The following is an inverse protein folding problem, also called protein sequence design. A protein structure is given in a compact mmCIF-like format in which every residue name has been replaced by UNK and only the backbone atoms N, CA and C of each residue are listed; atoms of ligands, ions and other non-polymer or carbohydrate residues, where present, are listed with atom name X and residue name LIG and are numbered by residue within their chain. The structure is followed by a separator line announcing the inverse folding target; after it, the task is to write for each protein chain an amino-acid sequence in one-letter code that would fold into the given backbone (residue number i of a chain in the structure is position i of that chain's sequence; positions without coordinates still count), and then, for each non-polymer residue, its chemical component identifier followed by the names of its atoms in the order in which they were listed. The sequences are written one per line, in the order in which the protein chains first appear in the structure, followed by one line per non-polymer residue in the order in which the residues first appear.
data_IF_475166038038
#
_entry.id   IF_475166038038
#
_cell.length_a   1.000
_cell.length_b   1.000
_cell.length_c   1.000
_cell.angle_alpha   90.00
_cell.angle_beta   90.00
_cell.angle_gamma   90.00
#
_symmetry.space_group_name_H-M   'P 1'
#
loop_
_entity.id
_entity.type
_entity.pdbx_description
1 polymer ?
#
# COMPACT_ATOMS: atom_id res chain seq x y z
N UNK A 1 -90.44 28.50 -8.90
CA UNK A 1 -89.88 29.23 -10.12
C UNK A 1 -88.62 29.80 -9.37
N UNK A 2 -87.17 29.07 -9.75
CA UNK A 2 -85.89 30.11 -8.99
C UNK A 2 -85.00 30.39 -10.36
N UNK A 3 -84.47 31.61 -10.25
CA UNK A 3 -84.10 32.62 -11.31
C UNK A 3 -82.31 31.71 -10.99
N UNK A 4 -82.22 31.25 -11.73
CA UNK A 4 -80.25 30.97 -11.77
C UNK A 4 -79.60 32.30 -12.86
N UNK A 5 -78.96 32.81 -11.89
CA UNK A 5 -78.06 33.74 -12.29
C UNK A 5 -76.63 33.15 -12.87
N UNK A 6 -76.28 33.78 -13.93
CA UNK A 6 -75.32 33.25 -14.74
C UNK A 6 -73.98 34.67 -14.11
N UNK A 7 -73.17 33.88 -13.48
CA UNK A 7 -71.25 34.81 -13.32
C UNK A 7 -71.15 34.38 -14.12
N UNK A 8 -70.32 35.59 -14.99
CA UNK A 8 -69.16 35.48 -15.97
C UNK A 8 -68.05 36.01 -15.61
N UNK A 9 -67.21 34.69 -15.34
CA UNK A 9 -65.80 34.97 -14.91
C UNK A 9 -64.60 35.52 -15.93
N UNK A 10 -64.17 36.46 -15.92
CA UNK A 10 -63.11 37.03 -16.72
C UNK A 10 -62.04 36.33 -16.36
N UNK A 11 -61.22 35.92 -17.42
CA UNK A 11 -59.89 35.34 -17.27
C UNK A 11 -59.07 36.11 -17.73
N UNK A 12 -57.98 36.59 -16.80
CA UNK A 12 -56.48 38.01 -17.17
C UNK A 12 -55.71 36.67 -17.93
N UNK A 13 -55.69 36.88 -18.77
CA UNK A 13 -53.82 36.18 -19.42
C UNK A 13 -53.23 37.26 -18.93
N UNK A 14 -52.06 36.61 -18.29
CA UNK A 14 -51.20 37.32 -17.83
C UNK A 14 -49.94 37.13 -18.91
N UNK A 15 -49.06 37.93 -19.82
CA UNK A 15 -47.90 37.27 -20.72
C UNK A 15 -46.76 36.91 -19.59
N UNK A 16 -46.73 35.31 -19.87
CA UNK A 16 -45.50 34.74 -19.69
C UNK A 16 -44.32 35.17 -20.09
N UNK A 17 -43.54 35.93 -19.44
CA UNK A 17 -42.01 36.47 -20.09
C UNK A 17 -40.90 34.87 -19.77
N UNK A 18 -40.94 34.10 -20.75
CA UNK A 18 -40.15 33.26 -20.79
C UNK A 18 -38.80 34.15 -21.05
N UNK A 19 -37.47 34.31 -19.90
CA UNK A 19 -36.37 35.10 -19.23
C UNK A 19 -35.76 33.49 -20.14
N UNK A 20 -35.04 33.80 -21.19
CA UNK A 20 -33.82 33.39 -21.79
C UNK A 20 -32.43 33.24 -20.83
N UNK A 21 -32.71 32.27 -20.12
CA UNK A 21 -31.31 31.92 -19.02
C UNK A 21 -30.29 31.94 -20.47
N UNK A 22 -29.33 32.59 -19.86
CA UNK A 22 -27.89 32.30 -20.62
C UNK A 22 -27.55 31.00 -20.25
N UNK A 23 -27.50 29.91 -20.66
CA UNK A 23 -26.77 28.83 -20.77
C UNK A 23 -25.05 29.18 -20.75
N UNK A 24 -24.45 29.50 -19.83
CA UNK A 24 -23.28 29.38 -19.41
C UNK A 24 -22.56 28.20 -20.29
N UNK A 25 -21.39 28.00 -21.34
CA UNK A 25 -21.02 26.88 -21.61
C UNK A 25 -20.00 26.46 -20.30
N UNK A 26 -20.21 24.88 -20.29
CA UNK A 26 -19.90 24.07 -18.88
C UNK A 26 -18.25 24.44 -19.77
N UNK A 27 -17.51 24.83 -18.56
CA UNK A 27 -16.15 25.09 -19.02
C UNK A 27 -15.55 23.78 -18.92
N UNK A 28 -14.97 22.95 -20.39
CA UNK A 28 -14.68 21.92 -20.69
C UNK A 28 -13.34 21.82 -19.56
N UNK A 29 -13.34 21.16 -19.16
CA UNK A 29 -11.97 20.21 -18.09
C UNK A 29 -10.75 20.52 -18.81
N UNK A 30 -9.86 21.39 -19.12
CA UNK A 30 -8.77 20.91 -19.90
C UNK A 30 -8.31 19.45 -19.00
N UNK A 31 -8.14 18.67 -20.30
CA UNK A 31 -7.24 17.37 -19.56
C UNK A 31 -5.87 18.41 -19.34
N UNK A 32 -4.87 17.78 -18.08
CA UNK A 32 -3.72 18.29 -17.94
C UNK A 32 -3.06 17.68 -19.02
N UNK A 33 -1.82 18.79 -19.49
CA UNK A 33 -1.36 18.75 -20.48
C UNK A 33 -0.48 17.21 -20.26
N UNK A 34 0.07 16.37 -21.09
CA UNK A 34 0.92 15.77 -21.43
C UNK A 34 2.26 15.69 -21.96
N UNK A 35 3.22 15.41 -21.32
CA UNK A 35 4.75 15.45 -21.97
C UNK A 35 4.84 14.50 -22.01
N UNK A 36 5.46 14.10 -23.09
CA UNK A 36 5.92 12.69 -23.61
C UNK A 36 7.58 13.01 -24.00
N UNK A 37 7.82 11.46 -23.36
CA UNK A 37 9.81 11.37 -22.77
C UNK A 37 10.02 9.84 -23.43
N UNK A 38 10.95 10.06 -24.40
CA UNK A 38 11.46 8.76 -25.46
C UNK A 38 12.90 8.17 -24.32
N UNK A 39 12.85 7.42 -25.11
CA UNK A 39 14.03 6.66 -24.00
C UNK A 39 15.59 7.34 -24.80
N UNK A 40 16.39 7.53 -23.95
CA UNK A 40 17.39 8.25 -23.90
C UNK A 40 17.26 9.77 -23.24
N UNK A 41 15.65 10.83 -23.15
CA UNK A 41 15.41 11.66 -22.84
C UNK A 41 15.91 11.48 -21.16
N UNK A 42 15.84 12.64 -20.47
CA UNK A 42 15.95 12.57 -18.56
C UNK A 42 14.52 12.45 -18.34
N UNK A 43 14.24 11.66 -17.67
CA UNK A 43 12.37 11.40 -17.10
C UNK A 43 12.24 12.61 -16.02
N UNK A 44 13.66 13.07 -15.30
CA UNK A 44 13.38 14.41 -13.94
C UNK A 44 13.62 15.71 -14.83
N UNK A 45 13.82 16.17 -15.79
CA UNK A 45 13.94 17.42 -16.49
C UNK A 45 12.73 17.45 -17.36
N UNK A 46 11.96 16.29 -17.43
CA UNK A 46 10.30 16.27 -17.42
C UNK A 46 9.85 16.38 -16.54
N UNK A 47 9.61 15.73 -15.72
CA UNK A 47 9.17 15.96 -14.06
C UNK A 47 9.39 17.11 -13.76
N UNK A 48 10.22 18.12 -13.94
CA UNK A 48 10.66 18.92 -13.69
C UNK A 48 9.83 20.22 -14.26
N UNK A 49 10.00 20.38 -15.19
CA UNK A 49 8.98 21.45 -16.07
C UNK A 49 7.61 20.56 -16.41
N UNK A 50 7.30 19.85 -16.08
CA UNK A 50 5.77 19.42 -15.87
C UNK A 50 5.23 20.49 -14.96
N UNK A 51 3.87 20.65 -15.25
CA UNK A 51 2.77 21.98 -14.40
C UNK A 51 2.31 21.09 -13.44
N UNK A 52 2.20 21.64 -12.24
CA UNK A 52 1.61 20.32 -11.25
C UNK A 52 -0.19 19.96 -12.01
N UNK A 53 -0.35 18.93 -11.51
CA UNK A 53 -1.27 17.96 -11.47
C UNK A 53 -1.06 17.06 -13.48
N UNK A 54 -0.19 17.86 -14.03
CA UNK A 54 0.21 17.45 -15.54
C UNK A 54 0.31 15.41 -15.45
N UNK A 55 0.73 15.16 -16.61
CA UNK A 55 0.90 13.42 -16.93
C UNK A 55 2.28 13.87 -17.94
N UNK A 56 3.42 13.07 -17.45
CA UNK A 56 4.61 12.73 -17.85
C UNK A 56 4.44 11.02 -18.22
N UNK A 57 4.43 11.05 -19.44
CA UNK A 57 4.02 9.61 -20.48
C UNK A 57 5.73 9.04 -20.83
N UNK A 58 5.82 8.34 -20.05
CA UNK A 58 6.91 7.10 -20.86
C UNK A 58 7.06 6.00 -21.68
N UNK A 59 7.14 6.52 -22.87
CA UNK A 59 7.15 5.17 -24.00
C UNK A 59 8.06 3.59 -23.80
N UNK A 60 7.41 2.74 -24.35
CA UNK A 60 8.41 1.83 -24.22
C UNK A 60 10.03 1.79 -24.37
N UNK A 61 10.70 1.43 -23.64
CA UNK A 61 12.25 1.25 -23.49
C UNK A 61 12.64 1.94 -22.09
N UNK A 62 13.53 1.70 -21.93
CA UNK A 62 14.97 2.16 -20.82
C UNK A 62 15.40 3.58 -20.39
N UNK A 63 14.94 3.85 -19.22
CA UNK A 63 15.55 5.24 -18.75
C UNK A 63 16.41 4.84 -17.52
N UNK A 64 17.14 5.70 -17.18
CA UNK A 64 18.01 5.54 -17.06
C UNK A 64 18.19 6.78 -15.50
N UNK A 65 18.60 6.79 -14.40
CA UNK A 65 18.32 7.44 -13.27
C UNK A 65 17.41 7.43 -12.34
N UNK A 66 17.57 8.35 -11.07
CA UNK A 66 16.41 8.45 -9.76
C UNK A 66 15.32 9.52 -10.72
N UNK A 67 13.87 9.16 -9.95
CA UNK A 67 13.14 10.07 -10.54
C UNK A 67 12.69 10.74 -8.80
N UNK A 68 12.77 12.17 -8.91
CA UNK A 68 12.02 13.20 -7.84
C UNK A 68 10.56 13.81 -8.20
N UNK A 69 9.64 13.55 -7.18
CA UNK A 69 8.37 14.27 -7.85
C UNK A 69 8.07 15.13 -6.23
N UNK A 70 7.78 16.13 -6.27
CA UNK A 70 7.86 17.03 -5.04
C UNK A 70 6.08 17.76 -5.56
N UNK A 71 5.68 17.21 -6.21
CA UNK A 71 4.70 17.83 -7.07
C UNK A 71 3.78 17.10 -7.06
N UNK A 72 1.90 17.44 -7.14
CA UNK A 72 1.23 16.61 -7.85
C UNK A 72 1.08 16.28 -9.65
N UNK A 73 1.41 15.13 -9.79
CA UNK A 73 1.95 14.66 -11.35
C UNK A 73 1.34 13.36 -11.07
N UNK A 74 1.16 12.81 -12.27
CA UNK A 74 0.97 11.56 -13.03
C UNK A 74 2.38 11.23 -13.71
N UNK A 75 3.01 10.40 -13.53
CA UNK A 75 3.62 9.02 -14.52
C UNK A 75 3.29 7.96 -14.70
N UNK A 76 3.59 8.04 -15.78
CA UNK A 76 2.85 6.92 -16.26
C UNK A 76 3.54 6.46 -17.71
N UNK A 77 4.07 4.83 -17.55
CA UNK A 77 4.53 4.13 -19.01
C UNK A 77 3.63 3.98 -19.29
N UNK A 78 4.56 3.00 -20.39
CA UNK A 78 3.43 1.72 -21.29
C UNK A 78 3.29 0.48 -21.18
N UNK A 79 3.43 0.25 -20.01
CA UNK A 79 3.60 -1.23 -19.26
C UNK A 79 4.83 -1.86 -18.88
N UNK A 80 4.74 -3.00 -18.58
CA UNK A 80 5.98 -3.57 -18.11
C UNK A 80 7.38 -3.81 -18.77
N UNK A 81 6.90 -2.95 -20.44
CA UNK A 81 8.12 -2.81 -20.74
C UNK A 81 9.00 -0.86 -20.96
N UNK A 82 8.14 -0.38 -20.16
CA UNK A 82 8.99 0.96 -19.89
C UNK A 82 9.74 0.70 -18.22
N UNK A 83 10.98 0.98 -18.27
CA UNK A 83 11.79 0.49 -17.42
C UNK A 83 12.87 1.17 -16.71
N UNK A 84 12.23 1.53 -15.44
CA UNK A 84 13.50 2.59 -14.94
C UNK A 84 14.47 1.89 -14.47
N UNK A 85 15.87 2.00 -14.28
CA UNK A 85 16.72 1.50 -14.28
C UNK A 85 18.17 2.39 -13.20
N UNK A 86 18.72 2.05 -13.16
CA UNK A 86 20.03 3.11 -12.11
C UNK A 86 20.96 3.67 -13.25
N UNK A 87 21.72 4.41 -12.54
CA UNK A 87 22.60 5.15 -13.63
C UNK A 87 22.10 6.39 -14.32
N UNK A 88 22.73 7.42 -15.01
CA UNK A 88 22.55 8.33 -15.96
C UNK A 88 23.74 9.23 -15.32
N UNK A 89 24.13 10.42 -17.03
CA UNK A 89 25.09 11.42 -15.98
C UNK A 89 24.58 12.41 -15.23
N UNK A 90 24.34 12.34 -14.03
CA UNK A 90 23.81 12.82 -13.06
C UNK A 90 25.41 14.10 -12.52
N UNK A 91 25.56 14.97 -13.11
CA UNK A 91 26.94 15.75 -12.82
C UNK A 91 26.83 16.40 -11.60
N UNK A 92 25.13 15.96 -10.29
CA UNK A 92 25.07 16.87 -9.35
C UNK A 92 23.40 15.25 -8.70
N UNK A 93 23.78 14.63 -7.89
CA UNK A 93 22.58 13.56 -7.49
C UNK A 93 22.12 13.95 -7.11
N UNK A 94 20.66 14.15 -6.91
CA UNK A 94 19.98 14.38 -5.77
C UNK A 94 19.72 13.23 -4.86
N UNK A 95 18.78 13.94 -3.91
CA UNK A 95 18.30 13.56 -2.64
C UNK A 95 18.46 11.72 -2.56
N UNK A 96 17.20 11.64 -4.03
CA UNK A 96 16.59 10.29 -4.31
C UNK A 96 17.73 9.42 -4.87
N UNK A 97 18.98 9.78 -5.79
CA UNK A 97 19.61 9.34 -6.35
C UNK A 97 21.08 8.84 -5.17
N UNK A 98 21.01 9.67 -4.48
CA UNK A 98 22.15 9.58 -3.48
C UNK A 98 21.67 8.76 -2.32
N UNK A 99 20.31 8.52 -2.01
CA UNK A 99 19.30 7.59 -1.05
C UNK A 99 19.42 5.72 -1.95
N UNK A 100 20.18 5.54 -3.05
CA UNK A 100 19.93 4.85 -3.73
C UNK A 100 18.18 4.19 -4.18
N UNK A 101 17.90 5.25 -4.58
CA UNK A 101 16.07 4.49 -4.80
C UNK A 101 15.87 5.05 -6.25
N UNK A 102 14.58 4.53 -6.52
CA UNK A 102 14.22 4.54 -7.75
C UNK A 102 13.43 5.64 -8.44
N UNK A 103 12.43 6.04 -7.92
CA UNK A 103 11.55 6.90 -7.90
C UNK A 103 11.27 7.30 -6.08
N UNK A 104 11.58 8.67 -6.16
CA UNK A 104 11.23 9.34 -4.93
C UNK A 104 9.82 10.11 -4.76
N UNK A 105 8.76 10.23 -3.78
CA UNK A 105 7.85 11.23 -3.83
C UNK A 105 8.03 11.98 -2.50
N UNK A 106 8.11 12.91 -2.09
CA UNK A 106 8.83 13.48 -0.95
C UNK A 106 7.81 15.01 -0.94
N UNK A 107 7.66 14.96 0.62
CA UNK A 107 6.99 16.14 1.28
C UNK A 107 7.13 16.39 2.23
N UNK A 108 6.61 17.36 3.22
CA UNK A 108 7.22 17.32 4.59
C UNK A 108 5.70 17.27 5.09
N UNK A 109 6.02 17.38 6.85
CA UNK A 109 4.66 17.07 7.66
C UNK A 109 3.58 18.44 7.49
N UNK A 110 4.40 19.56 7.16
CA UNK A 110 3.49 20.77 6.88
C UNK A 110 2.96 20.58 5.34
N UNK A 111 3.48 20.66 4.04
CA UNK A 111 3.52 20.35 3.07
C UNK A 111 3.30 18.65 2.42
N UNK A 112 2.49 17.93 2.92
CA UNK A 112 2.12 16.83 2.46
C UNK A 112 2.27 16.76 0.55
N UNK A 113 3.03 15.95 -0.43
CA UNK A 113 2.52 15.70 -1.53
C UNK A 113 1.63 15.23 -1.96
N UNK A 114 0.37 15.80 -2.50
CA UNK A 114 -0.93 15.13 -3.18
C UNK A 114 -0.93 15.11 -4.11
N UNK A 115 -1.68 13.95 -4.46
CA UNK A 115 -2.20 13.09 -5.61
C UNK A 115 -1.91 12.86 -6.76
N UNK A 116 -0.01 12.63 -6.20
CA UNK A 116 0.81 11.70 -6.99
C UNK A 116 0.39 10.41 -7.44
N UNK A 117 0.38 10.01 -9.29
CA UNK A 117 0.23 8.90 -9.19
C UNK A 117 0.79 8.19 -10.31
N UNK A 118 1.77 7.14 -9.85
CA UNK A 118 2.99 6.20 -10.65
C UNK A 118 1.85 4.96 -10.95
N UNK A 119 2.17 4.89 -12.39
CA UNK A 119 0.98 3.94 -13.21
C UNK A 119 2.53 3.33 -14.52
N UNK A 120 1.68 1.68 -14.46
CA UNK A 120 2.04 1.32 -15.32
C UNK A 120 3.85 1.23 -16.25
N UNK A 121 4.60 0.59 -15.10
CA UNK A 121 5.78 1.15 -15.67
C UNK A 121 6.49 -0.15 -14.63
N UNK A 122 7.79 -0.54 -14.95
CA UNK A 122 8.99 -1.43 -13.99
C UNK A 122 10.13 -0.40 -14.02
N UNK A 123 10.48 -0.57 -12.02
CA UNK A 123 11.22 0.36 -11.48
C UNK A 123 11.91 -1.41 -11.01
N UNK A 124 13.30 -1.05 -11.13
CA UNK A 124 14.47 -2.07 -10.77
C UNK A 124 15.74 -2.07 -10.86
N UNK A 125 16.68 -3.04 -10.10
CA UNK A 125 17.35 -2.84 -10.00
C UNK A 125 18.43 -1.73 -9.53
N UNK A 126 18.00 -0.84 -8.56
CA UNK A 126 18.16 0.39 -7.71
C UNK A 126 18.79 -0.20 -6.64
N UNK A 127 19.42 0.26 -5.79
CA UNK A 127 20.34 -0.60 -4.35
C UNK A 127 19.89 -0.08 -3.23
N UNK A 128 18.48 0.69 -3.16
CA UNK A 128 17.61 0.45 -2.39
C UNK A 128 16.31 0.21 -2.36
N UNK A 129 15.64 1.14 -2.67
CA UNK A 129 13.78 1.06 -2.83
C UNK A 129 13.35 1.27 -4.88
N UNK A 130 12.63 0.42 -4.85
CA UNK A 130 12.17 1.03 -6.26
C UNK A 130 11.07 1.83 -6.26
N UNK A 131 10.28 2.14 -5.51
CA UNK A 131 9.72 3.45 -5.07
C UNK A 131 9.77 3.72 -3.57
N UNK A 132 10.14 5.17 -3.40
CA UNK A 132 10.03 5.43 -1.93
C UNK A 132 9.06 6.30 -1.76
N UNK A 133 8.05 6.77 -1.14
CA UNK A 133 7.30 8.00 -0.95
C UNK A 133 7.31 8.06 1.03
N UNK A 134 7.07 9.56 0.68
CA UNK A 134 7.73 10.34 2.42
C UNK A 134 6.30 11.38 2.11
N UNK A 135 5.71 11.11 3.61
CA UNK A 135 4.67 12.57 3.85
C UNK A 135 4.36 12.66 2.49
N UNK A 136 3.08 11.44 1.99
CA UNK A 136 2.55 11.81 0.96
C UNK A 136 0.82 11.56 1.32
N UNK A 137 -0.19 12.63 0.19
CA UNK A 137 -1.44 12.37 0.66
C UNK A 137 -2.39 11.64 -0.21
N UNK A 138 -2.99 11.17 -0.64
CA UNK A 138 -3.47 10.56 -1.50
C UNK A 138 -2.75 9.65 -3.16
N UNK A 139 -1.60 9.04 -2.39
CA UNK A 139 -0.46 8.78 -3.96
C UNK A 139 -1.39 7.23 -3.99
N UNK A 140 -0.67 7.56 -5.30
CA UNK A 140 -1.60 6.22 -5.89
C UNK A 140 -0.29 5.65 -6.72
N UNK A 141 0.19 3.81 -6.10
CA UNK A 141 0.74 3.26 -7.11
C UNK A 141 0.04 2.47 -7.74
N UNK A 142 -0.27 2.13 -9.04
CA UNK A 142 -0.84 1.18 -9.72
C UNK A 142 -0.54 0.67 -11.34
N UNK A 143 -0.60 -0.93 -11.07
CA UNK A 143 0.18 -1.63 -11.84
C UNK A 143 1.84 -1.44 -12.31
N UNK A 144 2.52 -0.94 -10.92
CA UNK A 144 3.89 -0.98 -11.15
C UNK A 144 4.30 -2.14 -10.70
N UNK A 145 5.74 -2.61 -11.64
CA UNK A 145 6.62 -3.74 -11.47
C UNK A 145 7.42 -3.30 -10.79
N UNK A 146 8.05 -3.57 -9.48
CA UNK A 146 9.23 -3.15 -8.08
C UNK A 146 9.77 -4.58 -8.35
N UNK A 147 11.07 -4.89 -8.77
CA UNK A 147 11.62 -6.14 -8.91
C UNK A 147 13.25 -5.68 -8.40
N UNK A 148 14.03 -6.79 -8.21
CA UNK A 148 15.45 -6.70 -7.92
C UNK A 148 15.88 -5.61 -7.56
N UNK A 149 15.39 -4.48 -6.30
CA UNK A 149 15.97 -3.67 -5.43
C UNK A 149 16.23 -4.14 -4.06
N UNK A 150 17.35 -3.34 -3.74
CA UNK A 150 18.15 -4.19 -2.77
C UNK A 150 17.40 -3.47 -1.67
N UNK A 151 16.46 -3.05 -1.47
CA UNK A 151 15.62 -3.21 -0.37
C UNK A 151 14.02 -3.04 -0.06
N UNK A 152 13.31 -2.08 -0.63
CA UNK A 152 11.63 -2.72 -0.96
C UNK A 152 11.64 -2.23 -1.93
N UNK A 153 10.54 -3.23 -2.33
CA UNK A 153 9.85 -3.01 -4.08
C UNK A 153 9.46 -1.48 -3.75
N UNK A 154 8.23 -1.39 -3.03
CA UNK A 154 7.14 0.04 -3.13
C UNK A 154 7.37 0.19 -1.41
N UNK A 155 7.77 1.52 -1.01
CA UNK A 155 7.66 1.68 0.41
C UNK A 155 6.88 3.35 0.30
N UNK A 156 6.44 3.60 1.82
CA UNK A 156 5.67 4.17 1.88
C UNK A 156 5.93 4.72 3.46
N UNK A 157 5.87 5.79 4.35
CA UNK A 157 6.26 6.51 5.24
C UNK A 157 5.50 7.31 5.59
N UNK A 158 4.79 7.87 6.53
CA UNK A 158 3.93 8.66 7.02
C UNK A 158 3.13 9.96 5.98
N UNK A 159 2.33 8.46 5.25
CA UNK A 159 1.41 9.06 4.29
C UNK A 159 0.07 8.45 4.44
N UNK A 160 -1.17 9.07 3.79
CA UNK A 160 -2.12 9.39 4.29
C UNK A 160 -3.57 8.93 3.00
N UNK A 161 -4.12 8.66 3.18
CA UNK A 161 -5.26 8.16 2.00
C UNK A 161 -4.77 7.16 0.40
N UNK A 162 -3.19 6.17 0.95
CA UNK A 162 -2.90 6.07 -0.27
C UNK A 162 -3.93 5.23 -1.01
N UNK A 163 -3.03 4.74 -2.09
CA UNK A 163 -3.92 3.61 -2.69
C UNK A 163 -2.65 2.56 -3.66
N UNK A 164 -2.14 1.52 -2.87
CA UNK A 164 -1.73 0.79 -3.63
C UNK A 164 -1.80 -0.22 -4.32
N UNK A 165 -2.04 -0.63 -5.85
CA UNK A 165 -3.40 -1.85 -5.79
C UNK A 165 -2.28 -2.26 -7.33
N UNK A 166 -2.98 -3.30 -7.37
CA UNK A 166 -2.47 -4.51 -8.58
C UNK A 166 -0.78 -4.51 -9.07
N UNK A 167 0.15 -3.86 -8.33
CA UNK A 167 1.37 -3.51 -8.02
C UNK A 167 2.01 -5.12 -7.88
N UNK A 168 2.96 -5.74 -8.88
CA UNK A 168 4.26 -6.82 -8.50
C UNK A 168 5.29 -6.27 -8.21
N UNK A 169 5.56 -6.66 -7.14
CA UNK A 169 6.98 -6.40 -6.19
C UNK A 169 7.57 -7.93 -5.77
N UNK A 170 8.86 -7.71 -6.51
CA UNK A 170 9.42 -9.14 -6.54
C UNK A 170 10.81 -9.50 -6.57
N UNK A 171 11.67 -10.09 -5.65
CA UNK A 171 12.40 -10.10 -5.21
C UNK A 171 13.78 -9.44 -4.59
N UNK A 172 13.04 -7.89 -4.28
CA UNK A 172 13.93 -7.12 -3.75
C UNK A 172 14.35 -7.70 -1.92
N UNK A 173 15.07 -7.12 -2.10
CA UNK A 173 16.24 -7.86 -0.97
C UNK A 173 15.80 -7.91 0.56
N UNK A 174 14.98 -6.95 0.95
CA UNK A 174 13.91 -7.23 2.27
C UNK A 174 12.18 -7.06 1.49
N UNK A 175 11.63 -6.15 1.95
CA UNK A 175 10.00 -6.27 1.56
C UNK A 175 9.44 -5.87 0.20
N UNK A 176 8.63 -6.74 -0.03
CA UNK A 176 7.80 -6.12 -1.45
C UNK A 176 6.91 -4.93 -1.21
N UNK A 177 6.50 -4.90 -0.46
CA UNK A 177 5.75 -3.36 0.02
C UNK A 177 5.98 -3.11 1.48
N UNK A 178 6.59 -1.87 1.66
CA UNK A 178 6.77 -1.95 2.98
C UNK A 178 5.96 -0.32 3.34
N UNK A 179 5.01 -0.51 4.49
CA UNK A 179 4.40 0.71 5.10
C UNK A 179 4.77 0.75 6.43
N UNK A 180 5.16 2.26 6.39
CA UNK A 180 5.32 2.30 8.22
C UNK A 180 5.41 3.84 8.55
N UNK A 181 5.53 4.39 9.86
CA UNK A 181 5.73 5.28 10.48
C UNK A 181 6.79 5.24 10.49
N UNK A 182 7.71 6.23 10.33
CA UNK A 182 9.34 6.06 10.27
C UNK A 182 10.06 5.00 9.50
N UNK A 183 10.60 5.08 8.57
CA UNK A 183 11.56 3.94 8.17
C UNK A 183 12.86 3.71 8.89
N UNK A 184 13.25 4.48 9.74
CA UNK A 184 14.02 4.53 10.76
C UNK A 184 13.71 4.09 12.28
N UNK A 185 14.30 3.12 13.23
CA UNK A 185 14.32 3.01 14.83
C UNK A 185 14.52 4.18 15.22
N UNK A 186 13.24 5.31 15.67
CA UNK A 186 12.72 6.05 16.75
C UNK A 186 11.70 5.31 17.45
N UNK A 187 12.23 5.12 18.83
CA UNK A 187 11.99 4.95 19.67
C UNK A 187 10.47 4.91 20.40
N UNK A 188 10.35 6.41 19.92
CA UNK A 188 9.00 7.26 20.66
C UNK A 188 8.45 7.61 19.41
N UNK A 189 7.45 6.77 18.11
CA UNK A 189 7.44 7.38 17.07
C UNK A 189 5.93 5.99 17.57
N UNK A 190 4.92 7.21 17.23
CA UNK A 190 3.43 6.54 17.99
C UNK A 190 2.64 6.11 16.52
N UNK A 191 1.81 5.10 16.49
CA UNK A 191 0.66 4.56 15.75
C UNK A 191 0.73 6.02 14.83
N UNK A 192 0.62 5.81 13.25
CA UNK A 192 0.06 7.16 12.31
C UNK A 192 -1.16 6.38 11.66
N UNK A 193 -2.11 7.87 12.11
CA UNK A 193 -3.42 7.16 11.01
C UNK A 193 -3.28 7.80 9.36
N UNK A 194 -3.48 6.73 8.77
CA UNK A 194 -3.73 6.57 7.34
C UNK A 194 -4.50 6.86 6.54
N UNK A 195 -5.35 7.17 7.55
CA UNK A 195 -6.86 7.84 6.48
C UNK A 195 -7.59 7.18 5.67
N UNK A 196 -7.39 5.60 6.25
CA UNK A 196 -8.36 4.87 4.80
C UNK A 196 -7.12 4.40 3.76
N UNK A 197 -6.00 4.30 4.22
CA UNK A 197 -5.07 3.81 2.77
C UNK A 197 -5.32 2.46 2.86
N UNK A 198 -5.31 2.09 1.70
CA UNK A 198 -5.86 0.47 1.19
C UNK A 198 -4.43 -0.13 -0.06
N UNK A 199 -4.11 -1.07 0.34
CA UNK A 199 -3.40 -2.32 -0.04
C UNK A 199 -3.88 -3.10 -0.70
N UNK A 200 -4.03 -3.42 -2.05
CA UNK A 200 -4.99 -4.26 -2.84
C UNK A 200 -4.30 -4.59 -3.99
N UNK A 201 -4.93 -6.10 -4.37
CA UNK A 201 -4.30 -6.91 -5.62
C UNK A 201 -3.07 -6.67 -5.95
N UNK A 202 -2.28 -6.80 -4.98
CA UNK A 202 -0.76 -6.72 -5.30
C UNK A 202 -0.41 -8.31 -5.06
N UNK A 203 0.92 -8.82 -5.90
CA UNK A 203 1.63 -9.91 -5.93
C UNK A 203 2.83 -9.85 -5.89
N UNK A 204 3.14 -10.51 -4.31
CA UNK A 204 4.52 -10.01 -3.63
C UNK A 204 5.01 -11.47 -3.93
N UNK A 205 6.27 -11.79 -4.54
CA UNK A 205 6.59 -12.83 -4.53
C UNK A 205 8.01 -12.92 -4.51
N UNK A 206 8.99 -13.38 -4.04
CA UNK A 206 10.74 -13.79 -3.93
C UNK A 206 11.59 -12.49 -2.85
N UNK A 207 10.59 -11.85 -2.17
CA UNK A 207 11.16 -11.16 -1.29
C UNK A 207 11.93 -11.54 -0.07
N UNK A 208 12.35 -10.81 1.00
CA UNK A 208 12.24 -11.91 2.44
C UNK A 208 11.27 -11.74 2.86
N UNK A 209 10.38 -10.45 2.61
CA UNK A 209 8.86 -10.27 3.38
C UNK A 209 8.21 -10.12 2.49
N UNK A 210 7.13 -10.30 1.89
CA UNK A 210 5.97 -9.94 1.15
C UNK A 210 5.62 -8.60 1.39
N UNK A 211 5.10 -8.58 2.46
CA UNK A 211 4.74 -7.14 3.06
C UNK A 211 4.61 -6.82 4.95
N UNK A 212 5.37 -5.55 4.75
CA UNK A 212 5.35 -5.47 5.87
C UNK A 212 4.04 -3.93 6.78
N UNK A 213 3.97 -3.93 7.26
CA UNK A 213 2.86 -2.78 8.21
C UNK A 213 3.45 -2.04 9.32
N UNK A 214 3.74 -1.27 9.82
CA UNK A 214 4.72 -0.81 11.00
C UNK A 214 4.31 0.35 11.60
N UNK A 215 3.64 0.37 12.61
CA UNK A 215 2.82 1.43 13.68
C UNK A 215 1.86 2.27 13.02
N UNK A 216 0.93 1.79 12.14
CA UNK A 216 -0.33 2.59 11.01
C UNK A 216 -1.81 2.19 11.84
N UNK A 217 -2.59 3.08 11.22
CA UNK A 217 -3.69 2.52 11.91
C UNK A 217 -4.44 3.03 10.24
N UNK A 218 -5.91 2.87 10.69
CA UNK A 218 -6.87 3.32 9.70
C UNK A 218 -6.55 2.67 8.17
N UNK A 219 -5.68 1.51 8.49
CA UNK A 219 -5.17 0.52 7.31
C UNK A 219 -6.13 -0.27 6.31
N UNK A 220 -6.47 -0.67 5.51
CA UNK A 220 -6.88 -1.67 4.52
C UNK A 220 -6.03 -2.94 3.84
N UNK A 221 -5.64 -3.96 4.27
CA UNK A 221 -4.61 -4.87 3.51
C UNK A 221 -5.73 -6.09 2.79
N UNK A 222 -5.76 -6.26 1.53
CA UNK A 222 -7.19 -6.83 1.05
C UNK A 222 -6.35 -7.67 -0.27
N UNK A 223 -7.21 -8.76 -1.10
CA UNK A 223 -6.64 -9.52 -2.10
C UNK A 223 -5.54 -9.30 -2.53
N UNK A 224 -4.40 -9.60 -2.15
CA UNK A 224 -2.94 -9.69 -2.36
C UNK A 224 -3.28 -10.58 -2.41
N UNK A 225 -1.83 -11.63 -2.70
CA UNK A 225 -1.18 -12.50 -3.39
C UNK A 225 0.33 -12.62 -3.20
N UNK A 226 0.50 -13.25 -2.11
CA UNK A 226 1.41 -13.00 -1.40
C UNK A 226 2.10 -14.78 -0.79
N UNK A 227 3.30 -15.10 -1.80
CA UNK A 227 3.74 -16.43 -1.91
C UNK A 227 5.53 -16.64 -2.16
N UNK A 228 5.99 -17.50 -2.01
CA UNK A 228 7.36 -17.79 -2.59
C UNK A 228 8.04 -16.87 -1.62
N UNK A 229 7.80 -15.84 -0.82
CA UNK A 229 9.07 -15.14 0.73
C UNK A 229 9.26 -16.15 1.09
N UNK A 230 10.28 -15.47 2.26
CA UNK A 230 10.21 -16.02 3.42
C UNK A 230 9.61 -15.99 4.72
N UNK A 231 9.27 -14.89 4.32
CA UNK A 231 7.67 -14.24 5.57
C UNK A 231 6.37 -13.97 4.41
N UNK A 232 5.56 -13.70 4.93
CA UNK A 232 4.29 -13.45 4.07
C UNK A 232 3.91 -12.17 4.56
N UNK A 233 3.16 -11.85 5.71
CA UNK A 233 2.56 -10.56 6.01
C UNK A 233 3.30 -10.30 7.68
N UNK A 234 4.10 -9.10 8.05
CA UNK A 234 4.35 -8.74 9.09
C UNK A 234 3.38 -7.58 9.40
N UNK A 235 2.47 -7.57 10.81
CA UNK A 235 1.85 -6.63 10.90
C UNK A 235 2.44 -5.85 12.62
N UNK A 236 3.04 -4.68 12.88
CA UNK A 236 3.81 -4.52 13.43
C UNK A 236 3.67 -3.07 14.23
N UNK A 237 3.52 -3.08 15.63
CA UNK A 237 2.81 -2.14 16.60
C UNK A 237 1.79 -1.06 16.00
N UNK A 238 0.60 -1.53 15.62
CA UNK A 238 -0.46 -0.20 15.11
C UNK A 238 -0.68 -0.26 16.63
N UNK A 239 -1.10 0.86 17.58
CA UNK A 239 -1.35 0.72 18.67
C UNK A 239 -2.70 2.13 18.20
N UNK A 240 -3.54 1.58 19.42
CA UNK A 240 -4.96 2.72 19.24
C UNK A 240 -5.75 3.84 18.25
N UNK A 241 -4.97 3.49 17.11
CA UNK A 241 -5.37 4.77 16.02
C UNK A 241 -5.98 3.90 14.78
N UNK A 242 -7.53 3.60 15.47
CA UNK A 242 -8.07 3.44 13.94
C UNK A 242 -8.09 2.35 13.68
N UNK A 243 -8.78 0.99 12.99
CA UNK A 243 -8.90 -0.19 12.65
C UNK A 243 -7.76 -0.64 11.55
N UNK A 244 -7.04 -1.42 11.99
CA UNK A 244 -6.08 -2.34 10.71
C UNK A 244 -6.68 -3.84 10.31
N UNK A 245 -7.42 -3.95 9.38
CA UNK A 245 -7.96 -4.66 8.91
C UNK A 245 -6.81 -5.86 7.96
N UNK A 246 -6.48 -6.65 7.69
CA UNK A 246 -5.95 -7.36 6.82
C UNK A 246 -6.75 -8.83 6.10
N UNK A 247 -7.95 -8.61 5.24
CA UNK A 247 -8.86 -9.53 4.89
C UNK A 247 -8.42 -9.97 3.59
N UNK A 248 -9.33 -11.23 3.12
CA UNK A 248 -9.22 -11.89 1.83
C UNK A 248 -8.06 -11.80 0.70
N UNK A 249 -6.43 -11.94 1.88
CA UNK A 249 -5.58 -12.28 0.84
C UNK A 249 -5.10 -13.98 0.78
N UNK A 250 -4.42 -14.36 -0.04
CA UNK A 250 -3.94 -15.37 -0.39
C UNK A 250 -2.21 -15.22 0.08
N UNK A 251 -2.06 -16.03 1.22
CA UNK A 251 -1.06 -16.39 1.55
C UNK A 251 -0.65 -17.48 1.43
N UNK A 252 0.81 -17.85 1.12
CA UNK A 252 1.05 -19.19 0.57
C UNK A 252 2.25 -19.46 0.59
N UNK A 253 2.61 -20.66 0.69
CA UNK A 253 4.17 -21.28 0.32
C UNK A 253 5.28 -20.15 0.66
N UNK A 254 5.18 -19.40 1.73
CA UNK A 254 6.54 -18.39 2.24
C UNK A 254 7.34 -19.20 2.60
N UNK A 255 8.13 -20.39 2.24
CA UNK A 255 8.56 -20.54 2.85
C UNK A 255 10.88 -20.90 2.22
N UNK A 256 10.68 -19.90 1.55
CA UNK A 256 12.22 -19.62 1.41
C UNK A 256 13.06 -19.44 3.02
N UNK A 257 13.89 -19.96 2.57
CA UNK A 257 14.83 -19.91 3.94
C UNK A 257 15.58 -18.26 3.80
N UNK A 258 15.31 -17.39 4.93
CA UNK A 258 15.99 -15.95 4.59
C UNK A 258 17.33 -15.84 6.18
N UNK A 259 18.64 -15.73 6.12
CA UNK A 259 19.31 -15.80 7.23
C UNK A 259 18.74 -14.63 7.91
N UNK A 260 19.37 -14.73 9.35
CA UNK A 260 19.53 -13.43 10.50
C UNK A 260 19.52 -12.19 9.50
N UNK A 261 18.62 -11.31 9.74
CA UNK A 261 19.10 -9.67 9.46
C UNK A 261 18.49 -8.70 10.27
N UNK A 262 19.56 -7.55 10.42
CA UNK A 262 19.31 -6.97 11.08
C UNK A 262 18.64 -7.14 12.76
N UNK A 263 17.54 -6.83 13.13
CA UNK A 263 16.97 -7.31 14.09
C UNK A 263 16.15 -8.38 14.17
N UNK A 264 16.02 -9.37 13.01
CA UNK A 264 14.72 -10.17 12.81
C UNK A 264 15.97 -11.04 13.05
N UNK A 265 15.23 -12.64 13.58
CA UNK A 265 15.98 -13.71 13.40
C UNK A 265 15.82 -14.00 12.27
N UNK A 266 16.48 -15.38 11.74
CA UNK A 266 16.23 -16.16 10.27
C UNK A 266 14.43 -16.47 10.17
N UNK A 267 14.22 -16.15 9.14
CA UNK A 267 12.70 -16.38 8.38
C UNK A 267 12.50 -17.24 7.76
N UNK A 268 11.11 -17.87 7.66
CA UNK A 268 11.13 -19.20 6.87
C UNK A 268 9.98 -19.61 7.16
N UNK A 269 9.05 -19.60 6.39
CA UNK A 269 7.67 -20.33 6.64
C UNK A 269 6.61 -19.51 7.50
N UNK A 270 6.20 -18.37 7.63
CA UNK A 270 5.83 -17.71 7.61
C UNK A 270 4.35 -17.02 6.75
N UNK A 271 3.06 -17.11 7.06
CA UNK A 271 2.24 -16.61 7.26
C UNK A 271 1.56 -15.10 7.03
N UNK A 272 1.03 -15.17 8.17
CA UNK A 272 0.14 -13.48 8.81
C UNK A 272 1.17 -13.76 10.07
N UNK A 273 1.62 -12.83 10.97
CA UNK A 273 1.98 -12.31 12.04
C UNK A 273 1.92 -11.18 12.43
N UNK A 274 1.37 -11.11 13.57
CA UNK A 274 0.69 -9.96 14.37
C UNK A 274 1.67 -9.24 16.09
N UNK A 275 2.79 -8.20 15.40
CA UNK A 275 3.64 -8.24 16.46
C UNK A 275 2.93 -7.14 17.54
N UNK A 276 3.26 -7.38 18.85
CA UNK A 276 2.59 -5.70 19.84
C UNK A 276 1.33 -5.56 19.10
N UNK A 277 0.50 -5.98 18.53
CA UNK A 277 -0.79 -5.46 17.83
C UNK A 277 -1.76 -5.22 18.47
N UNK A 278 -2.77 -4.31 18.54
CA UNK A 278 -4.24 -4.05 19.21
C UNK A 278 -4.83 -3.65 18.27
N UNK A 279 -6.18 -4.22 18.40
CA UNK A 279 -7.41 -4.08 17.48
C UNK A 279 -7.45 -4.47 16.21
N UNK A 280 -6.17 -5.26 15.91
CA UNK A 280 -6.19 -5.53 14.69
C UNK A 280 -6.89 -6.64 14.12
N UNK A 281 -7.89 -6.84 13.08
CA UNK A 281 -8.54 -7.76 12.65
C UNK A 281 -8.38 -8.80 11.09
N UNK A 282 -7.85 -9.85 11.12
CA UNK A 282 -7.24 -10.30 10.27
C UNK A 282 -8.77 -12.01 9.75
N UNK A 283 -9.05 -11.30 8.80
CA UNK A 283 -10.29 -12.11 8.51
C UNK A 283 -10.81 -12.46 7.45
N UNK A 284 -11.39 -13.94 6.77
CA UNK A 284 -11.43 -14.12 5.33
C UNK A 284 -10.03 -14.23 4.80
N UNK A 285 -9.08 -14.53 5.35
CA UNK A 285 -7.82 -14.95 4.48
C UNK A 285 -7.86 -16.08 4.42
N UNK A 286 -7.35 -16.85 3.30
CA UNK A 286 -6.67 -18.18 3.02
C UNK A 286 -5.34 -18.45 3.29
N UNK A 287 -4.82 -18.98 4.33
CA UNK A 287 -3.07 -19.12 4.33
C UNK A 287 -2.89 -20.79 4.65
N UNK A 288 -1.54 -20.50 3.66
CA UNK A 288 -1.96 -22.30 3.17
C UNK A 288 -0.56 -22.83 3.22
N UNK A 289 0.06 -24.01 3.91
CA UNK A 289 1.47 -24.41 3.37
C UNK A 289 2.97 -23.22 3.53
N UNK A 290 2.49 -22.64 4.75
CA UNK A 290 3.49 -21.91 4.72
C UNK A 290 4.46 -22.50 6.06
N UNK A 291 5.92 -23.31 5.69
CA UNK A 291 6.08 -24.24 6.11
C UNK A 291 7.85 -23.71 7.24
N UNK A 292 7.87 -23.71 8.19
CA UNK A 292 9.71 -23.53 8.26
C UNK A 292 9.51 -23.53 9.96
N UNK A 293 10.86 -22.92 10.71
CA UNK A 293 11.30 -23.47 11.95
C UNK A 293 11.97 -21.82 12.44
N UNK A 294 11.51 -21.15 11.75
CA UNK A 294 11.52 -19.62 12.51
C UNK A 294 10.95 -19.29 13.69
N UNK A 295 11.52 -18.54 14.95
CA UNK A 295 10.41 -17.79 15.75
C UNK A 295 9.48 -17.70 15.16
N UNK A 296 8.55 -17.02 14.07
CA UNK A 296 7.63 -16.45 13.20
C UNK A 296 7.06 -17.48 12.70
N UNK A 297 7.25 -18.63 12.37
CA UNK A 297 6.82 -19.99 11.56
C UNK A 297 5.18 -19.94 12.18
N UNK A 298 4.61 -20.30 10.75
CA UNK A 298 3.01 -20.83 10.81
C UNK A 298 1.73 -20.09 10.22
N UNK A 299 1.27 -20.42 9.93
CA UNK A 299 0.16 -19.68 9.53
C UNK A 299 -1.00 -18.20 10.08
N UNK A 300 -1.39 -18.17 10.91
CA UNK A 300 -1.50 -16.76 11.78
C UNK A 300 -1.06 -17.06 12.62
N UNK A 301 -0.05 -15.53 13.45
CA UNK A 301 0.58 -16.10 14.50
C UNK A 301 0.58 -14.63 15.31
N UNK A 302 0.18 -14.58 16.67
CA UNK A 302 0.41 -13.49 17.44
C UNK A 302 1.34 -13.96 18.51
N UNK A 303 2.45 -12.93 18.01
CA UNK A 303 3.81 -13.05 18.51
C UNK A 303 4.08 -11.85 19.33
N UNK A 304 4.69 -12.20 20.81
CA UNK A 304 5.33 -10.95 21.34
C UNK A 304 6.22 -10.48 20.88
N UNK A 305 6.17 -8.64 21.53
CA UNK A 305 7.06 -7.91 20.53
C UNK A 305 8.33 -8.13 21.73
N UNK A 306 9.46 -7.48 20.97
CA UNK A 306 10.99 -7.33 21.31
C UNK A 306 10.93 -6.45 21.95
N UNK A 307 10.00 -5.23 21.95
CA UNK A 307 10.01 -4.21 22.24
C UNK A 307 9.09 -4.17 24.11
N UNK A 308 8.53 -5.44 24.84
CA UNK A 308 7.77 -5.65 25.69
C UNK A 308 6.00 -5.47 25.34
N UNK A 309 6.01 -5.02 24.36
CA UNK A 309 4.57 -4.39 23.89
C UNK A 309 3.61 -5.53 23.55
N UNK A 310 2.59 -5.75 24.84
CA UNK A 310 1.40 -7.34 24.19
C UNK A 310 0.89 -7.00 23.07
N UNK A 311 0.34 -7.93 22.43
CA UNK A 311 -1.32 -7.92 21.47
C UNK A 311 -2.06 -8.15 22.07
N UNK A 312 -2.94 -6.64 22.13
CA UNK A 312 -4.28 -6.79 22.90
C UNK A 312 -5.42 -6.57 21.88
N UNK A 313 -6.47 -7.53 22.00
CA UNK A 313 -7.78 -6.99 22.12
C UNK A 313 -7.74 -7.93 19.93
N UNK A 314 -6.89 -8.39 19.54
CA UNK A 314 -7.08 -8.68 18.19
C UNK A 314 -8.26 -9.63 18.11
N UNK A 315 -8.98 -9.78 16.47
CA UNK A 315 -9.40 -10.87 16.21
C UNK A 315 -9.75 -10.98 14.83
N UNK A 316 -8.83 -12.36 15.35
CA UNK A 316 -8.34 -13.42 14.09
C UNK A 316 -9.50 -14.17 13.89
N UNK A 317 -10.49 -14.00 12.22
CA UNK A 317 -11.94 -14.49 12.32
C UNK A 317 -12.18 -15.02 11.25
N UNK A 318 -12.90 -16.39 10.94
CA UNK A 318 -13.63 -16.64 9.40
C UNK A 318 -12.16 -16.84 8.14
N UNK A 319 -10.93 -17.91 9.12
CA UNK A 319 -9.83 -17.57 7.76
C UNK A 319 -10.23 -19.20 7.54
N UNK A 320 -9.19 -19.58 6.40
CA UNK A 320 -9.00 -20.58 5.94
C UNK A 320 -7.35 -20.91 6.39
N UNK A 321 -6.61 -21.79 7.37
CA UNK A 321 -5.77 -21.95 7.39
C UNK A 321 -5.25 -23.08 7.66
N UNK A 322 -4.24 -24.06 6.65
CA UNK A 322 -4.12 -25.04 6.64
C UNK A 322 -3.00 -25.52 6.25
N UNK A 323 -2.46 -26.56 6.81
CA UNK A 323 -0.64 -26.72 6.23
C UNK A 323 0.05 -26.40 6.28
N UNK A 324 0.06 -25.51 7.72
CA UNK A 324 0.95 -24.28 7.77
C UNK A 324 2.10 -25.28 8.89
N UNK A 325 3.19 -25.56 9.30
CA UNK A 325 4.07 -25.78 10.70
C UNK A 325 4.96 -24.50 11.29
N UNK A 326 5.20 -24.68 12.24
CA UNK A 326 4.54 -25.72 12.86
C UNK A 326 2.91 -25.72 13.64
N UNK A 327 2.12 -24.54 13.38
CA UNK A 327 1.00 -24.57 14.05
C UNK A 327 0.20 -23.81 12.90
N UNK A 328 -1.03 -24.23 12.19
CA UNK A 328 -1.92 -23.56 11.66
C UNK A 328 -2.26 -21.56 12.30
N UNK A 329 -3.20 -22.07 13.73
CA UNK A 329 -2.88 -21.29 14.80
C UNK A 329 -2.10 -20.76 15.45
N UNK A 330 -1.23 -19.83 15.98
CA UNK A 330 -0.38 -19.57 17.62
C UNK A 330 -0.78 -18.37 17.64
N UNK A 331 -0.46 -18.73 19.19
CA UNK A 331 -0.28 -17.58 20.18
C UNK A 331 1.16 -17.63 20.84
N UNK A 332 2.28 -17.07 20.41
CA UNK A 332 3.31 -17.04 21.48
C UNK A 332 3.68 -15.82 21.81
N UNK A 333 2.81 -14.77 22.47
CA UNK A 333 2.90 -14.03 23.22
C UNK A 333 1.89 -14.41 24.82
N UNK A 334 2.80 -14.42 25.87
CA UNK A 334 2.54 -14.66 27.13
C UNK A 334 1.87 -13.34 27.85
N UNK A 335 2.18 -12.26 27.41
CA UNK A 335 1.49 -10.77 27.65
C UNK A 335 0.39 -10.22 27.60
N UNK A 336 -0.03 -11.03 26.05
CA UNK A 336 -1.02 -10.75 25.24
C UNK A 336 -2.57 -10.84 25.64
N UNK A 337 -3.05 -10.32 25.40
CA UNK A 337 -4.91 -10.24 26.17
C UNK A 337 -6.20 -9.84 25.39
N UNK A 338 -7.08 -10.65 25.24
CA UNK A 338 -8.47 -10.59 24.93
C UNK A 338 -8.39 -10.89 23.26
N UNK A 339 -6.99 -11.38 22.97
CA UNK A 339 -7.41 -11.96 21.53
C UNK A 339 -8.24 -12.62 21.58
N UNK A 340 -8.62 -12.78 19.97
CA UNK A 340 -9.91 -13.62 19.61
C UNK A 340 -10.02 -14.38 18.46
N UNK A 341 -9.74 -15.84 19.05
CA UNK A 341 -10.08 -16.73 17.42
C UNK A 341 -11.53 -17.31 17.18
N UNK A 342 -12.20 -16.85 15.87
CA UNK A 342 -13.54 -17.46 16.02
C UNK A 342 -13.43 -17.51 14.43
N UNK A 343 -14.42 -18.84 14.22
CA UNK A 343 -14.60 -19.63 12.89
C UNK A 343 -13.90 -19.64 12.19
N UNK A 344 -12.67 -19.97 12.49
CA UNK A 344 -11.50 -20.30 11.69
C UNK A 344 -11.44 -21.71 11.36
N UNK A 345 -11.06 -22.32 10.15
CA UNK A 345 -10.96 -23.44 9.42
C UNK A 345 -9.64 -23.58 9.82
N UNK A 346 -8.73 -24.46 10.53
CA UNK A 346 -7.69 -24.77 10.66
C UNK A 346 -7.87 -26.55 11.00
N UNK A 347 -6.52 -27.21 11.02
CA UNK A 347 -5.92 -28.23 11.05
C UNK A 347 -5.46 -28.32 12.61
N UNK A 348 -4.56 -27.72 13.01
CA UNK A 348 -3.58 -27.46 14.36
C UNK A 348 -3.75 -26.19 14.95
N UNK A 349 -3.19 -26.02 16.20
CA UNK A 349 -3.09 -24.90 16.79
C UNK A 349 -2.07 -24.99 18.11
N UNK A 350 -0.92 -23.80 18.38
CA UNK A 350 -0.72 -23.46 19.39
C UNK A 350 -1.08 -22.48 20.39
N UNK A 351 -1.42 -22.54 21.71
CA UNK A 351 -1.81 -23.67 22.07
C UNK A 351 -2.95 -24.87 21.30
N UNK A 352 -2.99 -26.21 21.69
CA UNK A 352 -4.00 -26.74 21.42
C UNK A 352 -5.52 -26.40 21.44
N UNK A 353 -6.63 -26.72 20.51
CA UNK A 353 -7.52 -26.05 21.31
C UNK A 353 -8.42 -24.69 20.73
N UNK A 354 -7.12 -24.02 19.96
CA UNK A 354 -7.82 -22.26 19.23
C UNK A 354 -8.44 -22.55 17.92
N UNK A 355 -8.62 -23.39 17.62
CA UNK A 355 -8.80 -24.23 16.05
C UNK A 355 -10.28 -24.54 16.15
#
# INVERSE_FOLDING_TARGET
MRKYQVTCLSWAIAPLVIGMGALAPAASARSAPEQVVLPGQSVQKAVDAAAPGATVVLTRGTYRGSVTITKPLTLRGAGGQTVIVPGGDEKAPDACTRAGNGICVTGTDEHPVTGVRIRSLTVEGFEKDGVSATRTDRLEVHRVTARSNGRWGIAQDRSTRASIRYNTASDNGDAGLYTANVFEADAESKTYDTRGTVISGNRLTGNRIGMTTRRLGNLTVEHNLITGNCAGVFVVLPRTVGDLTVRRNAVHENNRYCPAAARLPHLQGVGIVLVGTEKALVTQNAVRDNVGDSPYSGGIVVFGSMDGVANDRNVVRDNLVLGNLPADLATRDAEGKDNKFINNVCGTSEPAGTC
#
